data_IF_827222244855
#
_entry.id   IF_827222244855
#
_cell.length_a   1.000
_cell.length_b   1.000
_cell.length_c   1.000
_cell.angle_alpha   90.00
_cell.angle_beta   90.00
_cell.angle_gamma   90.00
#
_symmetry.space_group_name_H-M   'P 1'
#
loop_
_entity.id
_entity.type
_entity.pdbx_description
1 polymer ?
#
# COMPACT_ATOMS: atom_id res chain seq x y z
N UNK A 1 25.64 -8.40 -26.48
CA UNK A 1 24.88 -7.63 -25.54
C UNK A 1 23.98 -9.39 -25.44
N UNK A 2 24.21 -9.86 -24.03
CA UNK A 2 23.29 -11.33 -24.03
C UNK A 2 22.06 -11.18 -23.39
N UNK A 3 21.44 -12.41 -24.24
CA UNK A 3 19.93 -12.59 -23.51
C UNK A 3 19.94 -13.10 -22.27
N UNK A 4 18.99 -12.22 -21.55
CA UNK A 4 18.93 -12.87 -20.51
C UNK A 4 18.09 -13.40 -20.46
N UNK A 5 17.78 -14.79 -20.68
CA UNK A 5 17.06 -15.95 -19.95
C UNK A 5 16.75 -16.11 -18.94
N UNK A 6 14.91 -15.64 -18.69
CA UNK A 6 14.60 -16.33 -17.28
C UNK A 6 13.36 -17.43 -17.14
N UNK A 7 14.09 -18.54 -17.07
CA UNK A 7 13.22 -20.00 -16.77
C UNK A 7 12.35 -19.78 -15.21
N UNK A 8 10.90 -20.11 -15.91
CA UNK A 8 10.33 -19.82 -14.32
C UNK A 8 9.17 -21.39 -14.80
N UNK A 9 9.26 -22.29 -13.62
CA UNK A 9 8.64 -23.23 -13.13
C UNK A 9 7.46 -23.12 -12.91
N UNK A 10 6.34 -23.96 -13.73
CA UNK A 10 4.73 -23.36 -13.53
C UNK A 10 4.35 -24.45 -13.15
N UNK A 11 3.44 -24.69 -11.86
CA UNK A 11 2.49 -25.83 -11.73
C UNK A 11 1.80 -25.93 -12.57
N UNK A 12 1.25 -27.24 -12.71
CA UNK A 12 0.29 -28.10 -13.87
C UNK A 12 -0.92 -27.40 -14.02
N UNK A 13 -1.38 -27.05 -12.33
CA UNK A 13 -2.52 -26.47 -12.99
C UNK A 13 -2.56 -25.17 -13.18
N UNK A 14 -1.05 -24.16 -13.04
CA UNK A 14 -1.39 -23.07 -13.00
C UNK A 14 -1.46 -23.08 -14.82
N UNK A 15 -0.83 -23.84 -15.60
CA UNK A 15 -0.58 -23.95 -17.19
C UNK A 15 -1.91 -24.41 -17.12
N UNK A 16 -2.36 -25.31 -17.03
CA UNK A 16 -4.14 -25.16 -17.78
C UNK A 16 -5.01 -24.64 -17.62
N UNK A 17 -4.62 -23.52 -16.28
CA UNK A 17 -5.66 -22.56 -16.39
C UNK A 17 -4.94 -21.31 -17.72
N UNK A 18 -3.86 -21.03 -17.67
CA UNK A 18 -3.74 -20.38 -18.98
C UNK A 18 -3.61 -20.78 -20.16
N UNK A 19 -3.86 -21.79 -20.70
CA UNK A 19 -4.17 -22.14 -21.54
C UNK A 19 -5.86 -22.15 -21.80
N UNK A 20 -6.44 -22.32 -20.75
CA UNK A 20 -8.23 -21.83 -20.98
C UNK A 20 -8.14 -20.86 -20.76
N UNK A 21 -7.79 -19.64 -20.24
CA UNK A 21 -7.74 -18.32 -20.63
C UNK A 21 -7.56 -18.26 -22.19
N UNK A 22 -5.99 -18.27 -22.88
CA UNK A 22 -5.33 -18.33 -24.18
C UNK A 22 -6.54 -18.69 -25.19
N UNK A 23 -7.27 -19.69 -25.27
CA UNK A 23 -7.92 -20.04 -25.86
C UNK A 23 -9.68 -18.78 -25.85
N UNK A 24 -9.78 -18.73 -24.46
CA UNK A 24 -11.04 -17.23 -24.41
C UNK A 24 -10.57 -16.33 -25.44
N UNK A 25 -9.35 -15.84 -25.12
CA UNK A 25 -9.07 -14.59 -25.81
C UNK A 25 -8.45 -14.93 -27.30
N UNK A 26 -8.64 -16.20 -28.05
CA UNK A 26 -7.95 -17.00 -29.17
C UNK A 26 -6.50 -16.56 -29.41
N UNK A 27 -6.01 -16.53 -28.56
CA UNK A 27 -4.03 -16.25 -28.50
C UNK A 27 -3.76 -17.88 -28.06
N UNK A 28 -2.58 -18.19 -28.29
CA UNK A 28 -1.45 -18.99 -28.45
C UNK A 28 -1.07 -18.85 -26.77
N UNK A 29 -1.35 -19.72 -26.09
CA UNK A 29 -0.90 -20.17 -24.81
C UNK A 29 0.61 -19.43 -24.07
N UNK A 30 1.58 -19.67 -24.91
CA UNK A 30 2.78 -19.18 -24.56
C UNK A 30 3.25 -17.52 -25.07
N UNK A 31 1.79 -17.33 -25.87
CA UNK A 31 2.14 -15.24 -26.09
C UNK A 31 1.24 -14.73 -24.91
N UNK A 32 0.31 -15.83 -24.34
CA UNK A 32 -0.58 -14.76 -23.25
C UNK A 32 0.04 -15.42 -22.45
N UNK A 33 0.84 -16.13 -21.89
CA UNK A 33 1.96 -16.32 -20.73
C UNK A 33 2.57 -15.04 -20.38
N UNK A 34 3.44 -14.83 -21.67
CA UNK A 34 4.36 -13.85 -21.83
C UNK A 34 4.03 -12.91 -22.07
N UNK A 35 2.69 -12.23 -22.40
CA UNK A 35 2.21 -11.12 -22.02
C UNK A 35 1.46 -10.91 -20.62
N UNK A 36 0.83 -11.67 -20.32
CA UNK A 36 0.79 -11.54 -18.32
C UNK A 36 1.96 -11.63 -17.79
N UNK A 37 2.99 -12.58 -17.71
CA UNK A 37 4.15 -11.67 -17.30
C UNK A 37 5.02 -10.31 -17.26
N UNK A 38 4.89 -10.08 -18.58
CA UNK A 38 5.15 -8.91 -18.89
C UNK A 38 4.79 -7.28 -18.37
N UNK A 39 3.40 -7.65 -18.22
CA UNK A 39 1.68 -6.51 -18.39
C UNK A 39 3.02 -6.85 -16.80
N UNK A 40 2.39 -7.86 -15.92
CA UNK A 40 2.95 -8.27 -14.07
C UNK A 40 4.34 -7.67 -13.74
N UNK A 41 5.41 -7.66 -14.60
CA UNK A 41 6.54 -7.22 -14.38
C UNK A 41 6.51 -5.27 -14.65
N UNK A 42 6.22 -4.74 -15.43
CA UNK A 42 5.36 -3.32 -15.87
C UNK A 42 4.72 -2.59 -14.81
N UNK A 43 3.73 -3.63 -14.20
CA UNK A 43 2.81 -2.87 -13.41
C UNK A 43 3.63 -3.34 -12.04
N UNK A 44 4.52 -4.50 -11.63
CA UNK A 44 5.41 -3.71 -10.61
C UNK A 44 6.57 -3.11 -10.64
N UNK A 45 7.08 -2.29 -11.42
CA UNK A 45 8.19 -1.42 -11.62
C UNK A 45 7.45 0.08 -11.06
N UNK A 46 5.92 -0.07 -11.05
CA UNK A 46 5.25 1.31 -10.56
C UNK A 46 5.30 1.46 -9.03
N UNK A 47 5.66 0.39 -8.66
CA UNK A 47 5.09 0.19 -7.21
C UNK A 47 6.35 1.05 -6.32
N UNK A 48 5.92 2.23 -5.71
CA UNK A 48 6.60 3.38 -5.05
C UNK A 48 6.73 2.46 -4.18
N UNK A 49 7.83 2.41 -2.78
CA UNK A 49 7.67 2.12 -1.88
C UNK A 49 6.59 2.56 -1.58
N UNK A 50 5.98 1.60 -0.98
CA UNK A 50 4.76 2.54 -0.08
C UNK A 50 5.69 2.95 1.30
N UNK A 51 5.00 3.83 1.54
CA UNK A 51 5.41 4.57 3.08
C UNK A 51 5.02 3.82 4.08
N UNK A 52 5.18 3.73 5.26
CA UNK A 52 4.53 3.01 6.35
C UNK A 52 2.80 3.47 6.51
N UNK A 53 2.69 4.76 5.81
CA UNK A 53 1.41 5.66 6.40
C UNK A 53 0.55 4.66 4.86
N UNK A 54 1.11 4.74 3.64
CA UNK A 54 0.23 3.78 3.22
C UNK A 54 -0.15 2.09 3.36
N UNK A 55 1.18 1.45 4.03
CA UNK A 55 0.65 -0.11 4.14
C UNK A 55 -0.41 0.23 5.32
N UNK A 56 -0.13 1.00 6.27
CA UNK A 56 -1.27 1.08 7.46
C UNK A 56 -2.80 1.59 6.60
N UNK A 57 -2.81 2.37 5.96
CA UNK A 57 -4.29 2.74 5.24
C UNK A 57 -4.78 1.71 4.56
N UNK A 58 -3.37 0.85 3.83
CA UNK A 58 -4.11 -0.38 3.36
C UNK A 58 -4.71 -1.31 3.48
N UNK A 59 -4.41 -1.53 5.37
CA UNK A 59 -4.43 -2.62 6.03
C UNK A 59 -6.03 -2.09 7.11
N UNK A 60 -6.24 -0.90 6.54
CA UNK A 60 -7.63 -0.35 7.05
C UNK A 60 -7.27 0.30 8.28
N UNK A 61 -5.52 0.31 9.07
CA UNK A 61 -5.30 0.56 10.28
C UNK A 61 -5.38 2.60 10.21
N UNK A 62 -5.31 2.64 9.34
CA UNK A 62 -4.99 4.24 9.10
C UNK A 62 -6.18 4.47 8.48
N UNK A 63 -7.24 5.65 8.93
CA UNK A 63 -7.96 6.67 7.98
C UNK A 63 -7.58 7.54 7.42
N UNK A 64 -8.39 7.89 6.02
CA UNK A 64 -8.35 9.67 5.59
C UNK A 64 -8.74 10.35 6.67
N UNK A 65 -8.50 11.90 7.17
CA UNK A 65 -8.73 12.94 8.04
C UNK A 65 -10.16 13.18 7.09
N UNK A 66 -11.16 13.35 7.89
CA UNK A 66 -12.45 13.38 7.42
C UNK A 66 -12.23 14.98 7.22
N UNK A 67 -13.52 15.19 5.92
CA UNK A 67 -13.29 16.95 5.45
C UNK A 67 -13.19 17.76 6.67
N UNK A 68 -14.23 17.87 7.76
CA UNK A 68 -14.51 18.38 9.06
C UNK A 68 -12.87 18.63 9.39
N UNK A 69 -11.88 17.89 9.77
CA UNK A 69 -10.59 17.60 10.04
C UNK A 69 -9.66 18.04 9.43
N UNK A 70 -10.04 18.39 8.14
CA UNK A 70 -8.85 18.60 7.11
C UNK A 70 -8.70 20.47 7.18
N UNK A 71 -10.30 20.73 7.32
CA UNK A 71 -10.52 22.13 8.26
C UNK A 71 -9.93 22.76 8.81
N UNK A 72 -9.61 22.19 9.72
CA UNK A 72 -8.35 22.46 10.81
C UNK A 72 -7.31 22.44 10.70
N UNK A 73 -6.78 21.89 9.91
CA UNK A 73 -5.31 22.18 9.64
C UNK A 73 -5.10 23.14 9.75
N UNK A 74 -3.83 23.66 10.03
CA UNK A 74 -3.18 25.30 10.03
C UNK A 74 -1.70 25.12 9.15
N UNK A 75 -1.88 25.28 7.87
CA UNK A 75 -0.61 24.54 6.79
C UNK A 75 0.53 25.56 7.45
N UNK A 76 1.81 24.68 7.37
CA UNK A 76 2.67 25.32 7.85
C UNK A 76 3.47 24.97 9.00
N UNK A 77 2.43 25.04 10.21
CA UNK A 77 3.20 24.42 11.33
C UNK A 77 4.07 23.23 11.44
N UNK A 78 5.35 23.45 12.11
CA UNK A 78 6.34 22.27 11.95
C UNK A 78 5.62 21.34 13.26
N UNK A 79 6.28 20.19 13.84
CA UNK A 79 5.97 19.28 14.63
C UNK A 79 6.74 20.03 15.68
N UNK A 80 7.63 21.14 15.60
CA UNK A 80 8.42 21.05 17.28
C UNK A 80 8.13 22.28 17.42
N UNK A 81 7.32 23.44 16.61
CA UNK A 81 5.96 24.41 17.15
C UNK A 81 4.52 23.85 17.77
N UNK A 82 4.11 22.74 17.39
CA UNK A 82 3.33 21.61 18.10
C UNK A 82 3.52 21.47 18.92
N UNK A 83 5.10 20.27 19.42
CA UNK A 83 5.94 20.14 20.39
C UNK A 83 5.90 21.22 21.58
N UNK A 84 6.10 22.68 21.48
CA UNK A 84 6.20 23.32 22.37
C UNK A 84 4.89 24.21 22.70
N UNK A 85 3.70 24.12 21.82
CA UNK A 85 2.27 24.03 22.53
C UNK A 85 1.95 23.50 23.15
N UNK A 86 1.97 21.88 23.06
CA UNK A 86 1.42 21.25 23.73
C UNK A 86 2.22 21.19 25.52
N UNK A 87 3.73 21.42 24.66
CA UNK A 87 4.19 21.38 26.47
C UNK A 87 3.96 22.21 27.37
N UNK A 88 3.44 23.49 26.62
CA UNK A 88 3.18 24.82 27.52
C UNK A 88 1.65 24.55 27.89
N UNK A 89 0.51 23.29 27.66
CA UNK A 89 -0.65 23.41 27.84
C UNK A 89 -0.65 22.62 29.40
N UNK A 90 -1.70 23.52 30.19
CA UNK A 90 -1.68 22.90 31.48
C UNK A 90 -2.63 21.85 31.41
N UNK A 91 -3.00 20.98 30.60
CA UNK A 91 -3.64 19.41 29.81
C UNK A 91 -2.98 18.07 29.62
N UNK A 92 -3.88 17.21 30.11
CA UNK A 92 -2.73 15.96 29.55
C UNK A 92 -2.53 16.01 28.63
N UNK A 93 -1.13 14.60 28.48
CA UNK A 93 -0.39 14.93 27.01
C UNK A 93 -1.21 14.18 26.20
N UNK A 94 -0.88 14.04 24.92
CA UNK A 94 -1.73 13.27 24.12
C UNK A 94 -1.70 12.27 23.87
N UNK A 95 -0.94 11.03 24.94
CA UNK A 95 -0.54 10.13 24.93
C UNK A 95 -1.53 9.43 26.19
N UNK A 96 -1.70 10.49 27.45
CA UNK A 96 -2.74 10.06 28.12
C UNK A 96 -4.31 10.22 27.86
N UNK A 97 -4.39 11.42 26.84
CA UNK A 97 -5.66 11.26 26.02
C UNK A 97 -6.08 9.89 25.42
N UNK A 98 -4.98 9.99 24.56
CA UNK A 98 -5.19 8.34 23.80
C UNK A 98 -5.32 7.23 24.51
N UNK A 99 -4.49 6.71 25.79
CA UNK A 99 -4.55 5.91 26.48
C UNK A 99 -6.13 5.83 26.84
N UNK A 100 -6.37 6.88 27.80
CA UNK A 100 -7.85 7.06 28.37
C UNK A 100 -9.25 6.75 27.04
N UNK A 101 -8.80 6.58 25.91
CA UNK A 101 -9.68 6.95 24.64
C UNK A 101 -9.89 5.07 24.03
N UNK A 102 -8.72 4.75 24.12
CA UNK A 102 -8.38 3.32 23.30
C UNK A 102 -9.02 2.04 24.11
N UNK A 103 -9.03 2.21 25.49
CA UNK A 103 -10.05 1.47 26.29
C UNK A 103 -8.61 0.26 26.39
N UNK A 104 -9.54 -0.32 27.60
CA UNK A 104 -8.29 -1.74 28.44
C UNK A 104 -7.45 -2.43 26.82
N UNK A 105 -6.17 -2.55 26.99
CA UNK A 105 -4.92 -3.58 26.04
C UNK A 105 -6.19 -4.65 26.60
N UNK A 106 -5.93 -5.34 25.52
CA UNK A 106 -6.09 -6.61 25.49
C UNK A 106 -5.77 -7.56 25.61
#
# INVERSE_FOLDING_TARGET
MGLNTMTVDIPLETYQRVVRLAHQVGKAPDEWARELIETALLTHEQVHPRTTAEILQAAGRVRALSESLRDKIIPGVTLDEVRAALAQAAGPSLSEIVSERRGPAL
#
